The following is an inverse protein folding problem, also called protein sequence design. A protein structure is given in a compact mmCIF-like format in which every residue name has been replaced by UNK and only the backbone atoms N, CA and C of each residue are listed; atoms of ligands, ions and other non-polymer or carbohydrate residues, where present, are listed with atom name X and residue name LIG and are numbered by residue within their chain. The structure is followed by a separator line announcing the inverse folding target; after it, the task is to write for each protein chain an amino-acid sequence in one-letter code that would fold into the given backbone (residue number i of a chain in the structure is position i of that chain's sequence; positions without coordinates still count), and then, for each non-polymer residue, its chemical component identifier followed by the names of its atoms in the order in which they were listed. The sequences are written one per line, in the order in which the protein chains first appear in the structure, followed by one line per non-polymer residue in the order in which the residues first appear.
data_IF_159622404342
#
_entry.id   IF_159622404342
#
_cell.length_a   1.000
_cell.length_b   1.000
_cell.length_c   1.000
_cell.angle_alpha   90.00
_cell.angle_beta   90.00
_cell.angle_gamma   90.00
#
_symmetry.space_group_name_H-M   'P 1'
#
loop_
_entity.id
_entity.type
_entity.pdbx_description
1 polymer ?
#
# COMPACT_ATOMS: atom_id res chain seq x y z
N UNK A 1 31.29 -27.69 -34.79
CA UNK A 1 31.23 -26.17 -34.39
C UNK A 1 31.55 -25.92 -33.04
N UNK A 2 32.63 -26.16 -32.15
CA UNK A 2 31.66 -26.59 -30.57
C UNK A 2 32.74 -26.26 -30.06
N UNK A 3 34.08 -24.61 -30.72
CA UNK A 3 35.17 -24.82 -29.71
C UNK A 3 35.23 -22.84 -29.62
N UNK A 4 34.39 -21.79 -29.76
CA UNK A 4 34.57 -20.75 -29.38
C UNK A 4 33.20 -20.30 -28.84
N UNK A 5 32.27 -20.27 -28.57
CA UNK A 5 31.39 -20.16 -27.18
C UNK A 5 31.83 -20.63 -25.75
N UNK A 6 33.06 -21.73 -25.32
CA UNK A 6 33.26 -21.74 -24.08
C UNK A 6 34.52 -20.91 -23.43
N UNK A 7 35.31 -19.93 -24.74
CA UNK A 7 36.36 -18.80 -24.10
C UNK A 7 35.51 -17.41 -23.81
N UNK A 8 34.35 -17.31 -24.06
CA UNK A 8 33.73 -15.99 -24.01
C UNK A 8 33.50 -16.09 -22.38
N UNK A 9 33.12 -16.88 -21.93
CA UNK A 9 32.48 -16.90 -20.91
C UNK A 9 33.76 -16.61 -19.67
N UNK A 10 34.77 -17.51 -20.25
CA UNK A 10 35.91 -17.67 -18.85
C UNK A 10 36.70 -15.79 -18.93
N UNK A 11 36.72 -15.43 -20.05
CA UNK A 11 36.81 -14.03 -19.99
C UNK A 11 36.48 -12.87 -18.97
N UNK A 12 34.63 -13.16 -18.83
CA UNK A 12 33.71 -12.12 -18.70
C UNK A 12 33.64 -12.03 -16.97
N UNK A 13 34.43 -13.94 -16.85
CA UNK A 13 34.07 -13.98 -14.99
C UNK A 13 35.59 -13.10 -14.14
N UNK A 14 36.63 -12.96 -15.26
CA UNK A 14 38.35 -12.33 -14.35
C UNK A 14 38.05 -10.98 -14.51
N UNK A 15 37.08 -10.09 -15.18
CA UNK A 15 37.49 -8.67 -15.22
C UNK A 15 36.70 -7.92 -13.94
N UNK A 16 35.97 -8.80 -13.19
CA UNK A 16 35.22 -8.06 -12.15
C UNK A 16 36.20 -7.83 -11.06
N UNK A 17 36.84 -8.70 -10.52
CA UNK A 17 37.56 -8.63 -9.30
C UNK A 17 38.81 -7.52 -9.01
N UNK A 18 39.44 -6.40 -9.98
CA UNK A 18 40.04 -5.87 -9.79
C UNK A 18 39.27 -3.99 -9.59
N UNK A 19 39.04 -3.98 -8.74
CA UNK A 19 38.69 -2.30 -8.48
C UNK A 19 38.02 -2.20 -7.03
N UNK A 20 38.64 -1.69 -6.12
CA UNK A 20 37.73 -1.02 -5.02
C UNK A 20 38.10 -2.11 -3.11
N UNK A 21 39.08 -1.89 -2.78
CA UNK A 21 39.15 -1.98 -0.73
C UNK A 21 39.90 -0.65 -1.19
N UNK A 22 39.78 0.42 0.47
CA UNK A 22 38.83 -0.28 1.58
C UNK A 22 38.17 1.26 2.33
N UNK A 23 37.58 0.69 3.38
CA UNK A 23 37.20 1.52 4.50
C UNK A 23 35.96 2.46 4.82
N UNK A 24 35.15 1.50 5.50
CA UNK A 24 34.76 2.18 6.47
C UNK A 24 34.35 1.13 7.68
N UNK A 25 34.39 1.39 9.03
CA UNK A 25 34.41 0.80 10.51
C UNK A 25 33.10 0.88 10.71
N UNK A 26 32.91 -0.80 11.58
CA UNK A 26 31.58 -0.80 12.18
C UNK A 26 30.63 -1.86 11.92
N UNK A 27 30.80 -2.79 12.81
CA UNK A 27 29.65 -3.77 13.19
C UNK A 27 28.95 -4.59 12.69
N UNK A 28 29.11 -5.58 12.23
CA UNK A 28 28.85 -7.00 12.39
C UNK A 28 27.05 -6.90 11.30
N UNK A 29 26.89 -7.91 10.61
CA UNK A 29 26.28 -9.04 10.60
C UNK A 29 25.72 -9.40 9.09
N UNK A 30 26.15 -10.69 8.64
CA UNK A 30 25.57 -11.67 8.07
C UNK A 30 24.71 -11.17 6.38
N UNK A 31 25.63 -11.58 5.71
CA UNK A 31 24.87 -12.50 4.00
C UNK A 31 23.63 -13.45 4.47
N UNK A 32 22.53 -13.31 3.60
CA UNK A 32 21.95 -14.45 3.49
C UNK A 32 21.14 -13.84 1.87
N UNK A 33 21.15 -15.06 0.72
CA UNK A 33 21.06 -14.75 -0.45
C UNK A 33 19.60 -14.50 -0.88
N UNK A 34 19.97 -14.07 -1.86
CA UNK A 34 18.64 -13.93 -2.83
C UNK A 34 17.76 -15.03 -3.07
N UNK A 35 16.84 -15.82 -3.00
CA UNK A 35 15.82 -16.41 -3.25
C UNK A 35 14.79 -15.78 -3.69
N UNK A 36 14.29 -15.78 -5.47
CA UNK A 36 13.17 -15.54 -6.41
C UNK A 36 12.64 -17.04 -6.19
N UNK A 37 11.08 -17.01 -5.56
CA UNK A 37 10.55 -17.34 -6.53
C UNK A 37 8.54 -17.29 -5.39
N UNK A 38 7.91 -16.68 -6.18
CA UNK A 38 6.12 -16.55 -6.19
C UNK A 38 5.43 -17.08 -5.31
N UNK A 39 4.93 -15.69 -4.99
CA UNK A 39 2.96 -15.99 -4.51
C UNK A 39 2.86 -16.39 -3.11
N UNK A 40 1.79 -15.25 -2.61
CA UNK A 40 1.04 -15.90 -0.98
C UNK A 40 2.00 -14.84 0.05
N UNK A 41 3.66 -14.80 0.00
CA UNK A 41 4.33 -14.33 1.10
C UNK A 41 4.08 -12.94 1.73
N UNK A 42 3.95 -11.93 0.79
CA UNK A 42 3.86 -10.56 1.28
C UNK A 42 2.96 -10.59 2.46
N UNK A 43 1.57 -11.59 2.90
CA UNK A 43 1.29 -11.07 4.30
C UNK A 43 2.29 -11.50 5.22
N UNK A 44 3.29 -12.39 5.53
CA UNK A 44 4.05 -12.85 6.95
C UNK A 44 5.50 -12.32 6.87
N UNK A 45 5.40 -10.96 6.64
CA UNK A 45 6.50 -10.35 7.20
C UNK A 45 6.20 -9.19 7.39
N UNK A 46 4.90 -8.33 8.23
CA UNK A 46 4.75 -7.59 9.06
C UNK A 46 4.66 -7.80 10.59
N UNK A 47 5.50 -8.72 10.88
CA UNK A 47 5.97 -8.64 12.60
C UNK A 47 6.63 -7.99 13.30
N UNK A 48 6.68 -6.15 12.47
CA UNK A 48 7.24 -5.64 12.82
C UNK A 48 6.12 -4.59 14.34
N UNK A 49 6.85 -4.94 15.62
CA UNK A 49 5.84 -4.55 16.73
C UNK A 49 5.08 -3.81 16.52
N UNK A 50 3.51 -4.23 16.63
CA UNK A 50 2.03 -3.88 16.39
C UNK A 50 2.48 -2.29 17.18
N UNK A 51 2.75 -1.04 16.17
CA UNK A 51 2.27 0.15 15.92
C UNK A 51 0.95 0.22 16.82
N UNK A 52 1.44 1.32 18.11
CA UNK A 52 -0.10 1.61 18.07
C UNK A 52 -0.03 2.97 17.46
N UNK A 53 -1.23 2.56 17.05
CA UNK A 53 -2.41 3.86 16.41
C UNK A 53 -2.53 5.44 17.30
N UNK A 54 -1.71 6.13 16.59
CA UNK A 54 -1.57 7.59 17.59
C UNK A 54 -2.82 7.86 17.79
N UNK A 55 -3.05 8.60 19.11
CA UNK A 55 -4.38 9.09 19.34
C UNK A 55 -5.23 9.93 18.45
N UNK A 56 -4.39 10.61 17.19
CA UNK A 56 -4.77 11.15 15.81
C UNK A 56 -5.82 10.22 14.70
N UNK A 57 -4.56 9.37 14.71
CA UNK A 57 -5.29 8.27 14.11
C UNK A 57 -6.19 7.48 14.34
N UNK A 58 -6.36 7.14 15.91
CA UNK A 58 -7.49 6.51 16.56
C UNK A 58 -8.87 7.12 16.69
N UNK A 59 -8.56 8.69 16.76
CA UNK A 59 -9.75 9.84 16.55
C UNK A 59 -10.05 9.53 14.51
N UNK A 60 -9.40 9.67 14.23
CA UNK A 60 -9.66 9.78 12.72
C UNK A 60 -10.28 8.21 12.51
N UNK A 61 -9.31 6.92 12.57
CA UNK A 61 -10.58 5.73 12.16
C UNK A 61 -11.85 5.12 12.75
N UNK A 62 -12.06 6.38 14.24
CA UNK A 62 -13.66 6.43 14.58
C UNK A 62 -14.31 7.16 14.29
N UNK A 63 -13.98 8.12 13.01
CA UNK A 63 -15.20 8.93 12.45
C UNK A 63 -15.53 8.10 11.03
N UNK A 64 -14.76 7.21 10.69
CA UNK A 64 -14.78 6.58 9.28
C UNK A 64 -15.83 5.30 9.59
N UNK A 65 -15.38 4.93 10.64
CA UNK A 65 -16.00 3.84 11.04
C UNK A 65 -17.65 3.71 10.39
N UNK A 66 -17.94 2.35 9.90
CA UNK A 66 -18.90 2.38 9.26
C UNK A 66 -19.31 1.73 8.12
N UNK A 67 -20.19 1.98 7.58
CA UNK A 67 -20.60 1.34 6.14
C UNK A 67 -21.37 2.63 5.58
N UNK A 68 -20.39 2.82 3.74
CA UNK A 68 -20.84 3.75 3.10
C UNK A 68 -21.10 3.00 2.19
N UNK A 69 -22.05 4.46 0.97
CA UNK A 69 -22.61 3.46 0.12
C UNK A 69 -22.00 4.80 -1.33
N UNK A 70 -21.95 4.33 -2.30
CA UNK A 70 -21.14 5.27 -3.66
C UNK A 70 -22.70 6.23 -3.76
N UNK A 71 -22.58 7.32 -4.11
CA UNK A 71 -23.69 7.66 -4.89
C UNK A 71 -24.14 7.40 -6.36
N UNK A 72 -25.44 7.36 -6.75
CA UNK A 72 -25.58 6.76 -8.31
C UNK A 72 -27.00 6.23 -8.14
N UNK A 73 -27.19 5.88 -9.21
CA UNK A 73 -28.93 5.23 -9.21
C UNK A 73 -28.57 4.49 -9.24
N UNK A 74 -29.85 3.97 -8.00
CA UNK A 74 -30.80 2.52 -7.19
C UNK A 74 -30.82 1.46 -8.52
N UNK A 75 -30.32 0.22 -8.71
CA UNK A 75 -29.75 -0.41 -7.59
C UNK A 75 -28.32 -0.46 -7.31
N UNK A 76 -27.46 0.67 -8.00
CA UNK A 76 -25.96 0.03 -8.20
C UNK A 76 -24.79 1.13 -7.33
N UNK A 77 -25.45 0.50 -6.01
CA UNK A 77 -23.82 1.25 -4.83
C UNK A 77 -23.65 0.35 -4.41
N UNK A 78 -22.29 0.45 -4.61
CA UNK A 78 -20.71 -0.71 -4.08
C UNK A 78 -21.06 -0.20 -2.42
N UNK A 79 -21.14 -0.74 -1.64
CA UNK A 79 -20.99 -0.80 -0.05
C UNK A 79 -19.69 -0.83 0.21
N UNK A 80 -19.01 0.20 0.77
CA UNK A 80 -17.55 0.15 1.66
C UNK A 80 -17.69 -0.35 3.34
N UNK A 81 -17.22 -0.53 3.67
CA UNK A 81 -17.14 -0.97 5.56
C UNK A 81 -16.05 -1.04 5.85
N UNK A 82 -15.55 -0.02 6.58
CA UNK A 82 -14.76 0.78 7.60
C UNK A 82 -14.52 -0.09 8.87
N UNK A 83 -13.68 -0.81 9.47
CA UNK A 83 -13.35 -1.25 10.74
C UNK A 83 -12.34 -1.54 11.05
N UNK A 84 -12.08 -0.02 11.79
CA UNK A 84 -10.53 0.35 12.32
C UNK A 84 -9.64 0.53 10.40
N UNK A 85 -8.31 0.03 10.58
CA UNK A 85 -7.66 -0.10 8.96
C UNK A 85 -7.70 -0.95 8.21
N UNK A 86 -8.90 -1.94 8.57
CA UNK A 86 -9.34 -3.09 7.48
C UNK A 86 -10.53 -2.45 6.42
N UNK A 87 -10.55 -2.20 5.39
CA UNK A 87 -11.48 -1.99 4.64
C UNK A 87 -12.18 -2.54 3.86
N UNK A 88 -13.22 -2.73 3.28
CA UNK A 88 -14.01 -3.98 3.05
C UNK A 88 -14.69 -3.79 1.82
N UNK A 89 -14.99 -3.74 0.56
CA UNK A 89 -15.62 -3.45 -0.88
C UNK A 89 -16.57 -4.32 -0.88
N UNK A 90 -17.62 -4.53 -1.16
CA UNK A 90 -18.82 -5.07 -1.89
C UNK A 90 -19.65 -4.41 -3.31
N UNK A 91 -19.42 -5.50 -4.00
CA UNK A 91 -20.37 -5.16 -5.06
C UNK A 91 -22.05 -4.60 -4.99
N UNK A 92 -22.72 -4.01 -5.82
CA UNK A 92 -24.29 -3.91 -5.40
C UNK A 92 -24.70 -5.27 -4.89
N UNK A 93 -25.52 -5.28 -4.17
CA UNK A 93 -26.46 -6.63 -3.69
C UNK A 93 -25.57 -7.18 -2.92
N UNK A 94 -24.57 -7.71 -3.40
CA UNK A 94 -23.40 -8.94 -2.76
C UNK A 94 -23.06 -8.84 -1.35
N UNK A 95 -23.17 -10.24 -0.54
CA UNK A 95 -22.65 -10.34 0.66
C UNK A 95 -21.05 -11.24 0.75
N UNK A 96 -20.88 -11.23 -0.56
CA UNK A 96 -19.41 -11.62 -1.00
C UNK A 96 -18.44 -10.12 -0.84
N UNK A 97 -17.09 -10.54 -0.28
CA UNK A 97 -16.13 -9.55 -0.21
C UNK A 97 -15.26 -9.38 -2.02
N UNK A 98 -15.60 -8.02 -2.48
CA UNK A 98 -14.98 -7.95 -3.53
C UNK A 98 -13.81 -7.36 -3.92
N UNK A 99 -13.26 -6.63 -2.56
CA UNK A 99 -11.89 -6.09 -2.50
C UNK A 99 -11.61 -5.78 -0.93
N UNK A 100 -10.32 -6.30 -0.34
CA UNK A 100 -9.67 -5.90 0.90
C UNK A 100 -8.68 -4.73 0.86
N UNK A 101 -8.81 -3.82 1.39
CA UNK A 101 -8.24 -2.53 1.13
C UNK A 101 -7.30 -2.63 3.43
N UNK A 102 -6.22 -1.98 3.41
CA UNK A 102 -5.93 -1.88 4.86
C UNK A 102 -5.31 -0.44 4.50
N UNK A 103 -5.51 0.42 5.50
CA UNK A 103 -5.26 2.09 5.51
C UNK A 103 -3.88 2.10 5.87
N UNK A 104 -3.28 2.42 5.28
CA UNK A 104 -1.36 2.69 5.54
C UNK A 104 -0.92 3.74 5.98
N UNK A 105 -1.61 4.94 5.73
CA UNK A 105 -1.77 6.45 6.16
C UNK A 105 -3.11 6.78 6.43
N UNK A 106 -3.21 7.71 7.62
CA UNK A 106 -3.56 9.15 7.94
C UNK A 106 -3.55 10.67 7.73
N UNK A 107 -4.01 11.24 7.01
CA UNK A 107 -3.52 12.62 7.30
C UNK A 107 -4.30 13.41 7.73
N UNK A 108 -4.05 14.40 8.61
CA UNK A 108 -5.02 15.29 9.07
C UNK A 108 -4.89 16.36 8.48
N UNK A 109 -6.48 17.31 7.57
CA UNK A 109 -5.95 18.30 6.44
C UNK A 109 -7.19 19.38 7.11
N UNK A 110 -7.06 20.38 6.61
CA UNK A 110 -7.93 21.92 6.43
C UNK A 110 -9.05 21.26 6.73
N UNK A 111 -10.06 20.33 5.36
CA UNK A 111 -11.25 20.07 5.19
C UNK A 111 -11.65 18.32 6.73
N UNK A 112 -10.61 18.35 7.28
CA UNK A 112 -10.72 17.29 7.60
C UNK A 112 -9.69 15.95 7.64
N UNK A 113 -9.93 14.95 7.21
CA UNK A 113 -9.12 13.64 7.25
C UNK A 113 -9.13 12.90 5.69
N UNK A 114 -7.71 12.61 5.29
CA UNK A 114 -7.38 11.49 4.24
C UNK A 114 -7.25 10.19 4.72
N UNK A 115 -7.52 9.20 3.97
CA UNK A 115 -7.80 7.62 4.37
C UNK A 115 -6.79 7.17 3.53
N UNK A 116 -5.49 7.24 3.43
CA UNK A 116 -4.68 6.39 1.81
C UNK A 116 -4.86 4.84 1.91
N UNK A 117 -4.67 4.46 1.10
CA UNK A 117 -4.80 3.04 0.92
C UNK A 117 -3.59 2.70 -0.28
N UNK A 118 -2.91 1.38 -0.36
CA UNK A 118 -1.95 1.03 -1.69
C UNK A 118 -2.96 0.20 -2.01
N UNK A 119 -2.40 0.93 -3.64
CA UNK A 119 -3.34 -0.02 -4.54
C UNK A 119 -2.46 -1.21 -5.15
N UNK A 120 -1.25 -1.28 -4.97
CA UNK A 120 -0.05 -2.02 -5.67
C UNK A 120 0.86 -1.21 -6.55
N UNK A 121 1.76 -1.83 -6.86
CA UNK A 121 2.74 -0.66 -7.94
C UNK A 121 3.39 0.49 -7.41
N UNK A 122 2.86 0.83 -6.59
CA UNK A 122 3.67 2.49 -6.33
C UNK A 122 2.01 3.22 -6.50
N UNK A 123 0.67 2.58 -6.59
CA UNK A 123 -0.26 3.51 -6.95
C UNK A 123 -1.36 3.70 -5.53
N UNK A 124 -1.52 4.66 -5.52
CA UNK A 124 -2.12 4.67 -3.71
C UNK A 124 -3.95 5.13 -4.34
N UNK A 125 -4.83 4.78 -3.71
CA UNK A 125 -5.71 5.35 -3.68
C UNK A 125 -6.23 5.72 -2.05
N UNK A 126 -7.80 6.28 -1.93
CA UNK A 126 -8.13 6.92 -0.69
C UNK A 126 -9.56 7.63 -0.90
N UNK A 127 -9.73 8.19 0.86
CA UNK A 127 -11.22 8.64 0.97
C UNK A 127 -10.78 9.88 1.96
N UNK A 128 -11.38 11.11 1.37
CA UNK A 128 -11.37 12.58 2.17
C UNK A 128 -13.03 12.18 2.80
N UNK A 129 -12.37 12.30 4.15
CA UNK A 129 -13.40 12.70 5.06
C UNK A 129 -14.03 14.23 5.57
N UNK A 130 -15.19 15.04 4.96
CA UNK A 130 -14.88 16.53 5.72
C UNK A 130 -15.69 16.32 6.97
N UNK A 131 -14.39 17.30 7.90
CA UNK A 131 -14.73 17.31 8.85
C UNK A 131 -16.77 18.16 8.71
N UNK A 132 -16.87 19.10 8.33
CA UNK A 132 -17.85 20.30 8.35
C UNK A 132 -19.02 19.11 7.58
N UNK A 133 -19.22 18.15 6.81
CA UNK A 133 -20.00 17.71 6.70
C UNK A 133 -19.63 16.03 6.33
N UNK A 134 -19.80 15.28 7.66
CA UNK A 134 -19.82 13.80 8.68
C UNK A 134 -20.44 13.21 7.11
N UNK A 135 -21.45 12.76 6.54
CA UNK A 135 -21.85 11.97 6.30
C UNK A 135 -21.52 12.14 4.74
N UNK A 136 -20.50 12.62 3.86
CA UNK A 136 -19.87 12.67 2.97
C UNK A 136 -18.88 12.45 2.61
N UNK A 137 -18.54 11.51 2.00
CA UNK A 137 -16.71 10.77 2.00
C UNK A 137 -16.49 10.62 0.72
N UNK A 138 -15.72 11.28 -0.09
CA UNK A 138 -15.23 11.45 -1.47
C UNK A 138 -14.34 10.04 -1.91
N UNK A 139 -14.28 9.66 -2.94
CA UNK A 139 -13.32 8.64 -2.67
C UNK A 139 -12.09 9.40 -4.03
N UNK A 140 -10.84 9.27 -3.70
CA UNK A 140 -9.40 9.59 -4.56
C UNK A 140 -8.76 8.72 -5.30
N UNK A 141 -8.41 8.89 -6.50
CA UNK A 141 -7.84 7.99 -7.41
C UNK A 141 -5.99 7.82 -7.40
N UNK A 142 -5.38 9.32 -6.40
CA UNK A 142 -4.19 9.60 -6.87
C UNK A 142 -3.37 9.17 -5.27
N UNK A 143 -3.93 9.19 -4.63
CA UNK A 143 -3.09 8.71 -3.28
C UNK A 143 -2.73 10.08 -2.29
N UNK A 144 -3.18 11.75 -3.45
CA UNK A 144 -2.47 12.76 -2.65
C UNK A 144 -3.68 13.20 -1.97
N UNK A 145 -4.10 13.38 -0.75
CA UNK A 145 -4.72 14.30 0.05
C UNK A 145 -5.16 15.72 -0.24
N UNK A 146 -3.98 16.64 -0.81
CA UNK A 146 -4.24 17.55 -1.65
C UNK A 146 -4.52 17.87 -2.97
N UNK A 147 -4.87 16.65 -4.04
CA UNK A 147 -5.50 16.96 -5.07
C UNK A 147 -6.55 17.42 -5.85
N UNK A 148 -6.71 18.02 -6.32
CA UNK A 148 -8.18 18.57 -6.48
C UNK A 148 -8.48 17.76 -8.33
N UNK A 149 -7.16 16.53 -8.62
CA UNK A 149 -7.89 15.69 -9.71
C UNK A 149 -8.29 14.40 -8.83
N UNK A 150 -9.11 13.74 -10.18
CA UNK A 150 -9.60 12.41 -9.44
C UNK A 150 -10.62 12.28 -8.58
N UNK A 151 -11.99 12.98 -8.57
CA UNK A 151 -13.04 12.78 -8.27
C UNK A 151 -13.58 12.06 -9.48
N UNK A 152 -14.31 10.89 -8.75
CA UNK A 152 -14.94 9.70 -9.48
C UNK A 152 -16.27 9.64 -8.44
#
# INVERSE_FOLDING_TARGET
MNKWKSKLIAVVTALCMALSVPVFAGSASVYVATQTMTDSTQFNRMDGALKKNSAAEKKALKFIKGTWYTQGGVPYHNKTVFSGKTVKLYAPGSKKVLYRYKIDKVTKTSYGYYYRIYLGKGCYGGWRLYLKDKSTLVTMGNGNPYSTSGYS
#
